data_IF_651560020653
#
_entry.id   IF_651560020653
#
_cell.length_a   1.000
_cell.length_b   1.000
_cell.length_c   1.000
_cell.angle_alpha   90.00
_cell.angle_beta   90.00
_cell.angle_gamma   90.00
#
_symmetry.space_group_name_H-M   'P 1'
#
loop_
_entity.id
_entity.type
_entity.pdbx_description
1 polymer ?
#
# COMPACT_ATOMS: atom_id res chain seq x y z
N UNK A 1 -6.02 -7.45 -16.78
CA UNK A 1 -7.18 -6.89 -16.31
C UNK A 1 -8.07 -7.10 -14.72
N UNK A 2 -8.19 -6.06 -14.22
CA UNK A 2 -8.14 -6.02 -12.76
C UNK A 2 -9.01 -7.28 -12.35
N UNK A 3 -8.44 -7.52 -10.89
CA UNK A 3 -9.16 -9.23 -10.44
C UNK A 3 -10.49 -8.77 -9.90
N UNK A 4 -11.27 -9.23 -10.02
CA UNK A 4 -12.50 -9.56 -9.52
C UNK A 4 -13.23 -8.85 -8.04
N UNK A 5 -12.36 -9.17 -7.17
CA UNK A 5 -11.96 -8.99 -5.60
C UNK A 5 -10.16 -8.51 -5.59
N UNK A 6 -10.31 -8.20 -4.45
CA UNK A 6 -8.95 -7.56 -3.85
C UNK A 6 -8.94 -6.70 -2.34
N UNK A 7 -7.81 -6.53 -1.88
CA UNK A 7 -7.33 -5.53 -0.66
C UNK A 7 -6.32 -4.84 -1.11
N UNK A 8 -6.17 -3.95 -0.51
CA UNK A 8 -4.88 -3.03 -1.04
C UNK A 8 -4.80 -1.97 0.71
N UNK A 9 -3.56 -2.31 1.24
CA UNK A 9 -3.52 -1.38 2.51
C UNK A 9 -2.16 -0.39 1.94
N UNK A 10 -1.91 0.66 2.00
CA UNK A 10 -0.78 1.60 1.92
C UNK A 10 -1.09 2.24 3.78
N UNK A 11 0.57 2.11 3.86
CA UNK A 11 0.92 2.64 5.44
C UNK A 11 1.83 3.13 5.47
N UNK A 12 1.87 4.44 5.90
CA UNK A 12 3.23 5.19 5.79
C UNK A 12 3.49 5.84 6.95
N UNK A 13 5.14 6.12 7.53
CA UNK A 13 5.36 6.38 8.63
C UNK A 13 5.93 4.42 9.12
N UNK A 14 6.05 3.72 8.53
CA UNK A 14 6.56 2.27 9.17
C UNK A 14 8.42 2.31 9.72
N UNK A 15 9.21 3.17 9.10
CA UNK A 15 10.41 3.28 9.94
C UNK A 15 10.64 4.10 11.30
N UNK A 16 10.55 3.76 12.11
CA UNK A 16 10.90 3.87 13.91
C UNK A 16 12.11 3.09 14.38
N UNK A 17 12.89 4.57 14.98
CA UNK A 17 14.17 3.87 16.27
C UNK A 17 13.62 3.50 16.93
N UNK A 18 13.62 3.72 18.17
CA UNK A 18 13.79 2.95 19.47
C UNK A 18 11.98 2.48 19.61
N UNK A 19 11.32 3.65 19.34
CA UNK A 19 10.08 3.27 19.77
C UNK A 19 9.05 2.53 18.86
N UNK A 20 8.09 2.00 18.95
CA UNK A 20 7.16 1.61 18.21
C UNK A 20 6.82 2.12 16.87
N UNK A 21 6.70 1.64 15.95
CA UNK A 21 6.21 2.39 14.98
C UNK A 21 4.94 2.98 15.07
N UNK A 22 5.28 4.87 14.75
CA UNK A 22 3.71 5.43 14.50
C UNK A 22 3.32 5.91 13.06
N UNK A 23 2.24 4.80 12.48
CA UNK A 23 1.62 5.41 10.90
C UNK A 23 1.40 6.72 10.89
N UNK A 24 1.74 7.59 9.94
CA UNK A 24 0.98 8.78 9.77
C UNK A 24 -0.35 8.78 8.62
N UNK A 25 -0.09 7.96 8.03
CA UNK A 25 -1.18 7.43 7.43
C UNK A 25 -1.42 5.85 7.06
N UNK A 26 -2.50 5.68 6.82
CA UNK A 26 -3.42 3.88 6.60
C UNK A 26 -4.33 4.00 5.47
N UNK A 27 -3.92 3.67 4.33
CA UNK A 27 -5.24 3.71 3.28
C UNK A 27 -5.61 2.21 3.13
N UNK A 28 -6.94 1.92 3.27
CA UNK A 28 -7.66 0.46 2.96
C UNK A 28 -8.31 1.01 1.78
N UNK A 29 -7.97 -0.34 0.64
CA UNK A 29 -8.87 -0.10 -0.12
C UNK A 29 -9.24 -1.34 -0.09
N UNK A 30 -10.53 -1.82 -0.41
CA UNK A 30 -11.35 -3.50 -1.07
C UNK A 30 -12.60 -3.21 -2.31
N UNK A 31 -12.18 -3.80 -2.82
CA UNK A 31 -13.28 -4.64 -3.37
C UNK A 31 -13.66 -6.11 -3.44
N UNK A 32 -14.97 -6.38 -2.92
CA UNK A 32 -15.36 -7.94 -3.10
C UNK A 32 -15.66 -8.37 -3.93
N UNK A 33 -16.05 -9.54 -4.04
CA UNK A 33 -16.20 -10.18 -5.25
C UNK A 33 -17.87 -9.90 -5.70
N UNK A 34 -17.59 -9.48 -7.19
CA UNK A 34 -19.45 -8.81 -7.64
C UNK A 34 -19.92 -7.47 -6.64
N UNK A 35 -18.89 -6.83 -6.49
CA UNK A 35 -19.30 -5.36 -5.12
C UNK A 35 -19.78 -4.14 -6.75
N UNK A 36 -20.50 -4.02 -6.51
CA UNK A 36 -20.86 -2.91 -7.18
C UNK A 36 -20.28 -1.26 -7.15
N UNK A 37 -19.01 -1.42 -6.28
CA UNK A 37 -18.34 -0.11 -6.32
C UNK A 37 -16.72 -0.77 -5.15
N UNK A 38 -15.65 0.36 -5.51
CA UNK A 38 -14.67 -0.18 -4.27
C UNK A 38 -14.65 0.42 -3.45
N UNK A 39 -14.27 0.34 -2.17
CA UNK A 39 -14.44 1.28 -0.71
C UNK A 39 -13.19 1.67 -0.73
N UNK A 40 -13.16 2.82 0.18
CA UNK A 40 -11.71 3.16 0.30
C UNK A 40 -11.48 3.61 1.91
N UNK A 41 -11.16 3.36 2.61
CA UNK A 41 -10.93 3.91 4.21
C UNK A 41 -9.33 4.69 4.15
N UNK A 42 -9.74 5.79 4.93
CA UNK A 42 -8.58 6.79 5.30
C UNK A 42 -7.99 6.87 6.62
N UNK A 43 -7.20 6.83 7.20
CA UNK A 43 -6.73 7.14 8.59
C UNK A 43 -5.77 8.07 8.49
N UNK A 44 -5.75 8.81 8.92
CA UNK A 44 -4.08 9.85 9.11
C UNK A 44 -4.19 10.41 10.28
N UNK A 45 -2.87 10.89 10.37
CA UNK A 45 -2.64 11.32 11.89
C UNK A 45 -2.16 12.73 11.62
N UNK A 46 -3.11 13.79 12.14
CA UNK A 46 -2.94 15.13 12.39
C UNK A 46 -1.65 15.59 12.93
N UNK A 47 -0.75 17.02 12.47
CA UNK A 47 0.65 17.11 13.00
C UNK A 47 -0.76 17.35 14.52
N UNK A 48 0.85 17.31 15.41
CA UNK A 48 0.76 17.29 16.72
C UNK A 48 -0.04 16.46 17.90
N UNK A 49 -0.69 15.23 17.44
CA UNK A 49 -1.86 14.31 18.01
C UNK A 49 -0.93 13.14 18.10
N UNK A 50 -0.77 12.09 18.57
CA UNK A 50 -0.52 10.75 18.65
C UNK A 50 -1.04 9.94 17.94
N UNK A 51 -2.20 10.38 17.43
CA UNK A 51 -3.65 9.23 17.07
C UNK A 51 -3.91 9.40 15.72
N UNK A 52 -4.02 7.99 14.82
CA UNK A 52 -5.07 7.99 13.75
C UNK A 52 -6.48 8.69 13.94
N UNK A 53 -6.63 9.39 13.02
CA UNK A 53 -8.36 9.52 12.84
C UNK A 53 -8.83 9.21 11.23
N UNK A 54 -9.72 8.64 11.56
CA UNK A 54 -10.14 7.42 10.39
C UNK A 54 -11.17 8.96 9.76
N UNK A 55 -11.28 8.82 8.66
CA UNK A 55 -12.25 9.88 7.57
C UNK A 55 -13.40 8.93 7.15
N UNK A 56 -14.15 10.08 6.91
CA UNK A 56 -15.20 9.15 5.96
C UNK A 56 -15.09 7.73 5.13
N UNK A 57 -15.59 6.94 4.89
CA UNK A 57 -15.14 5.95 3.79
C UNK A 57 -16.06 6.49 2.20
N UNK A 58 -14.84 6.30 1.53
CA UNK A 58 -15.29 6.93 0.19
C UNK A 58 -15.36 5.78 -0.69
N UNK A 59 -16.48 5.64 -2.05
CA UNK A 59 -16.61 4.77 -2.74
C UNK A 59 -15.83 5.34 -4.20
N UNK A 60 -15.61 3.93 -4.97
CA UNK A 60 -15.79 4.30 -6.51
C UNK A 60 -16.34 3.66 -7.19
N UNK A 61 -17.73 3.70 -7.96
CA UNK A 61 -18.11 2.84 -8.65
C UNK A 61 -17.20 1.44 -9.94
N UNK A 62 -17.86 0.28 -9.51
CA UNK A 62 -17.18 -0.77 -10.11
C UNK A 62 -16.72 -0.30 -11.82
N UNK A 63 -17.92 0.25 -12.20
CA UNK A 63 -17.78 1.02 -13.82
C UNK A 63 -16.69 2.24 -14.03
N UNK A 64 -16.13 2.33 -12.65
CA UNK A 64 -14.86 3.36 -13.45
C UNK A 64 -13.57 2.24 -14.19
N UNK A 65 -13.00 2.19 -15.56
CA UNK A 65 -12.31 1.95 -16.54
C UNK A 65 -11.25 2.51 -15.85
N UNK A 66 -11.10 3.76 -14.99
CA UNK A 66 -10.00 4.38 -14.40
C UNK A 66 -9.19 3.41 -13.74
N UNK A 67 -9.92 3.59 -12.49
CA UNK A 67 -9.63 2.67 -11.27
C UNK A 67 -9.69 1.66 -11.56
N UNK A 68 -10.39 0.73 -12.19
CA UNK A 68 -9.95 -0.80 -12.87
C UNK A 68 -8.50 -1.06 -13.33
N UNK A 69 -8.32 0.02 -14.26
CA UNK A 69 -7.09 0.51 -15.23
C UNK A 69 -5.25 0.42 -14.09
N UNK A 70 -5.70 1.08 -12.97
CA UNK A 70 -4.89 1.41 -11.95
C UNK A 70 -4.68 0.38 -11.31
N UNK A 71 -5.68 -0.57 -10.84
CA UNK A 71 -5.57 -1.92 -10.06
C UNK A 71 -4.65 -2.83 -10.77
N UNK A 72 -5.07 -2.75 -12.12
CA UNK A 72 -4.48 -3.88 -13.35
C UNK A 72 -2.74 -3.53 -12.68
N UNK A 73 -2.57 -2.33 -13.36
CA UNK A 73 -1.37 -1.76 -13.32
C UNK A 73 -0.38 -1.66 -11.79
N UNK A 74 -1.32 -1.42 -11.00
CA UNK A 74 -0.59 -1.69 -9.76
C UNK A 74 -0.08 -3.50 -9.59
N UNK A 75 -1.35 -4.02 -9.53
CA UNK A 75 -0.75 -5.54 -9.64
C UNK A 75 0.28 -6.38 -10.29
N UNK A 76 0.38 -5.42 -11.68
CA UNK A 76 1.21 -6.05 -12.57
C UNK A 76 2.92 -5.44 -11.97
N UNK A 77 2.67 -4.15 -11.54
CA UNK A 77 4.09 -3.43 -11.11
C UNK A 77 4.43 -4.46 -10.16
N UNK A 78 3.99 -4.88 -8.59
CA UNK A 78 3.73 -5.40 -7.72
C UNK A 78 4.36 -6.97 -8.12
N UNK A 79 4.36 -7.92 -9.12
CA UNK A 79 4.50 -8.70 -9.69
C UNK A 79 5.83 -8.85 -9.88
N UNK A 80 6.54 -7.70 -10.03
CA UNK A 80 7.91 -7.38 -10.83
C UNK A 80 8.41 -7.00 -9.53
N UNK A 81 7.95 -6.57 -8.76
CA UNK A 81 9.20 -6.20 -7.39
C UNK A 81 9.30 -6.98 -6.13
N UNK A 82 10.90 -7.33 -5.58
CA UNK A 82 10.78 -8.02 -4.97
C UNK A 82 10.38 -7.89 -3.48
N UNK A 83 10.64 -8.98 -2.83
CA UNK A 83 10.24 -8.28 -0.77
C UNK A 83 11.61 -8.59 -0.59
N UNK A 84 11.54 -8.27 0.70
CA UNK A 84 12.82 -8.21 1.89
C UNK A 84 12.83 -9.56 2.44
N UNK A 85 14.34 -9.80 2.66
CA UNK A 85 14.63 -11.24 3.03
C UNK A 85 15.41 -10.95 3.98
N UNK A 86 15.13 -12.23 5.12
CA UNK A 86 14.08 -12.13 5.69
C UNK A 86 12.98 -11.29 5.69
N UNK A 87 11.56 -11.79 5.38
CA UNK A 87 10.23 -10.49 5.11
C UNK A 87 10.58 -9.77 7.24
N UNK A 88 9.71 -8.70 6.39
CA UNK A 88 9.83 -7.33 7.39
C UNK A 88 11.91 -6.97 8.09
N UNK A 89 12.62 -7.16 7.36
CA UNK A 89 13.97 -7.07 7.99
C UNK A 89 14.43 -5.49 7.88
N UNK A 90 13.93 -5.54 6.44
CA UNK A 90 14.29 -3.76 6.23
C UNK A 90 13.07 -2.97 5.53
N UNK A 91 13.25 -1.52 5.55
CA UNK A 91 12.55 -0.65 4.06
C UNK A 91 13.60 -0.67 3.45
N UNK A 92 13.42 -1.80 2.16
CA UNK A 92 14.29 -1.93 1.00
C UNK A 92 14.18 -0.90 -0.10
N UNK A 93 12.75 -0.33 0.67
CA UNK A 93 13.09 1.26 -0.78
C UNK A 93 12.90 2.28 -0.25
N UNK A 94 13.14 2.59 0.84
CA UNK A 94 13.50 3.67 1.46
C UNK A 94 12.69 4.63 1.32
N UNK A 95 11.39 4.58 1.53
CA UNK A 95 10.53 5.40 1.24
C UNK A 95 9.51 5.64 2.69
N UNK A 96 9.83 4.96 3.52
CA UNK A 96 8.87 5.02 4.56
C UNK A 96 7.52 4.67 5.04
N UNK A 97 7.48 3.41 4.12
CA UNK A 97 6.01 3.17 3.32
C UNK A 97 5.58 1.53 2.77
N UNK A 98 4.82 0.72 3.72
CA UNK A 98 4.38 -0.30 3.20
C UNK A 98 3.11 -0.69 2.38
N UNK A 99 3.20 -1.48 1.77
CA UNK A 99 2.07 -1.90 0.72
C UNK A 99 1.46 -3.30 1.39
N UNK A 100 0.77 -3.31 1.54
CA UNK A 100 -0.16 -5.04 1.41
C UNK A 100 -0.94 -4.60 0.24
N UNK A 101 -0.98 -5.75 -0.52
CA UNK A 101 -1.77 -6.58 -1.72
C UNK A 101 -2.54 -7.45 -1.98
N UNK A 102 -3.26 -7.89 -1.50
CA UNK A 102 -3.99 -9.28 -1.75
C UNK A 102 -5.18 -9.16 -3.09
N UNK A 103 -5.23 -10.56 -3.65
CA UNK A 103 -5.90 -10.81 -4.91
C UNK A 103 -6.45 -12.18 -4.61
N UNK A 104 -7.42 -13.07 -5.27
CA UNK A 104 -7.51 -14.36 -5.57
C UNK A 104 -6.55 -14.97 -5.68
N UNK A 105 -5.34 -14.53 -6.76
CA UNK A 105 -4.42 -15.42 -7.34
C UNK A 105 -2.54 -14.66 -7.04
N UNK A 106 -2.53 -13.77 -6.33
CA UNK A 106 -1.77 -12.95 -6.21
C UNK A 106 -1.85 -12.32 -4.74
N UNK A 107 -0.49 -12.26 -3.42
CA UNK A 107 -0.49 -11.94 -2.42
C UNK A 107 1.13 -11.14 -2.49
N UNK A 108 1.10 -9.92 -1.95
CA UNK A 108 2.44 -8.98 -2.05
C UNK A 108 2.09 -8.21 -1.03
N UNK A 109 3.54 -8.27 -0.40
CA UNK A 109 3.79 -6.79 1.09
C UNK A 109 4.86 -6.74 1.19
N UNK A 110 5.43 -5.50 1.33
CA UNK A 110 6.94 -5.39 2.37
C UNK A 110 6.37 -4.26 3.13
N UNK A 111 7.56 -4.86 4.42
CA UNK A 111 7.45 -4.16 5.77
C UNK A 111 8.85 -3.91 5.95
N UNK A 112 8.87 -2.89 6.97
CA UNK A 112 10.27 -2.16 7.49
C UNK A 112 10.38 -3.47 8.79
N UNK A 113 12.01 -2.89 9.46
CA UNK A 113 12.19 -3.38 10.74
C UNK A 113 11.21 -2.83 11.74
N UNK A 114 10.89 -3.82 12.61
CA UNK A 114 10.82 -3.06 14.31
C UNK A 114 11.22 -3.29 14.79
N UNK A 115 12.17 -2.14 16.07
CA UNK A 115 12.64 -2.19 17.32
C UNK A 115 14.02 -2.98 16.73
N UNK A 116 14.25 -3.23 16.07
CA UNK A 116 16.29 -3.58 15.53
C UNK A 116 16.07 -3.62 13.77
N UNK A 117 17.22 -2.82 13.67
CA UNK A 117 17.85 -2.70 12.04
C UNK A 117 18.37 -4.28 11.48
N UNK A 118 17.33 -4.83 10.99
CA UNK A 118 18.18 -5.88 10.14
C UNK A 118 18.58 -5.46 8.56
N UNK A 119 19.64 -6.20 8.05
CA UNK A 119 19.21 -6.21 6.42
C UNK A 119 19.21 -7.19 5.81
N UNK A 120 18.32 -6.77 5.12
CA UNK A 120 17.48 -7.79 4.10
C UNK A 120 18.83 -8.32 2.83
N UNK A 121 18.97 -9.56 2.59
CA UNK A 121 19.59 -10.17 1.02
C UNK A 121 19.31 -9.51 0.36
N UNK A 122 17.98 -9.22 0.19
CA UNK A 122 17.52 -8.78 -1.24
C UNK A 122 17.46 -7.07 -1.55
N UNK A 123 18.20 -6.57 -2.61
CA UNK A 123 18.13 -5.03 -2.29
C UNK A 123 17.53 -4.51 -3.75
N UNK A 124 16.67 -3.96 -3.75
CA UNK A 124 16.13 -3.58 -5.47
C UNK A 124 16.49 -2.79 -6.02
N UNK A 125 17.31 -2.92 -7.34
CA UNK A 125 17.33 -1.55 -8.57
C UNK A 125 16.76 -0.10 -8.36
N UNK A 126 17.23 0.59 -8.59
CA UNK A 126 16.84 1.99 -8.72
C UNK A 126 15.07 2.13 -9.82
N UNK A 127 15.50 1.29 -10.50
CA UNK A 127 14.18 1.02 -11.79
C UNK A 127 12.96 0.68 -10.86
N UNK A 128 12.95 -0.72 -9.98
CA UNK A 128 12.17 -1.06 -8.50
C UNK A 128 11.90 -0.32 -8.13
N UNK A 129 12.80 0.18 -7.10
CA UNK A 129 12.63 1.55 -6.69
C UNK A 129 11.43 2.48 -7.13
N UNK A 130 11.81 3.03 -8.62
CA UNK A 130 11.14 3.94 -9.16
C UNK A 130 9.19 3.31 -9.22
N UNK A 131 9.24 1.88 -9.34
CA UNK A 131 8.45 0.78 -9.41
C UNK A 131 7.54 1.50 -8.69
N UNK A 132 8.14 0.93 -7.72
CA UNK A 132 7.47 0.89 -6.33
C UNK A 132 7.05 2.49 -5.85
N UNK A 133 7.27 3.39 -5.90
CA UNK A 133 7.07 4.87 -6.08
C UNK A 133 5.92 5.03 -6.83
N UNK A 134 6.12 4.47 -8.53
CA UNK A 134 4.79 4.25 -9.16
C UNK A 134 3.46 4.01 -8.49
N UNK A 135 3.77 2.26 -8.25
CA UNK A 135 2.61 2.09 -7.27
C UNK A 135 1.58 2.87 -5.94
N UNK A 136 2.60 3.35 -4.98
CA UNK A 136 2.67 4.39 -4.08
C UNK A 136 1.82 5.73 -4.65
N UNK A 137 1.91 6.23 -6.25
CA UNK A 137 1.14 7.00 -5.91
C UNK A 137 -0.28 6.87 -7.18
N UNK A 138 -0.54 5.12 -7.69
CA UNK A 138 -1.57 4.58 -7.93
C UNK A 138 -2.04 4.63 -6.84
N UNK A 139 -1.66 4.22 -5.99
CA UNK A 139 -2.70 3.81 -4.45
C UNK A 139 -3.32 5.48 -4.22
N UNK A 140 -2.73 6.34 -3.83
CA UNK A 140 -2.96 7.71 -3.56
C UNK A 140 -3.74 8.18 -4.47
N UNK A 141 -3.34 8.23 -6.51
CA UNK A 141 -4.72 8.24 -7.12
C UNK A 141 -5.86 7.56 -6.46
N UNK A 142 -6.23 6.43 -6.24
CA UNK A 142 -7.63 5.43 -6.22
C UNK A 142 -7.87 6.43 -4.72
N UNK A 143 -7.21 7.05 -3.66
CA UNK A 143 -7.81 7.28 -2.51
C UNK A 143 -8.59 8.95 -3.15
N UNK A 144 -7.77 9.42 -4.25
CA UNK A 144 -8.65 10.75 -3.82
C UNK A 144 -9.48 10.42 -5.52
N UNK A 145 -9.49 9.49 -6.32
CA UNK A 145 -10.71 9.40 -7.52
C UNK A 145 -12.05 9.46 -6.36
N UNK A 146 -11.86 8.38 -4.67
CA UNK A 146 -13.00 8.58 -4.19
C UNK A 146 -14.14 9.17 -3.57
N UNK A 147 -15.17 9.29 -4.17
CA UNK A 147 -16.23 10.12 -3.51
C UNK A 147 -17.12 10.07 -2.24
#
# INVERSE_FOLDING_TARGET
>A
MAPSQFFITLQKGITGGFAPVTPSAVYTIQKANSAPSIVIQAAERPDGTPSLLDSAPKSIQSADTGAEKLVDELEGILKSLPTESPPGSQDIYGLDTSIMFGSDNFVWRNNAAEGCENMSETQPTEEQKQQFKCAVDIIKELVARGQ
#
